data_IF_973924220303
#
_entry.id   IF_973924220303
#
_cell.length_a   1.000
_cell.length_b   1.000
_cell.length_c   1.000
_cell.angle_alpha   90.00
_cell.angle_beta   90.00
_cell.angle_gamma   90.00
#
_symmetry.space_group_name_H-M   'P 1'
#
loop_
_entity.id
_entity.type
_entity.pdbx_description
1 polymer ?
#
# COMPACT_ATOMS: atom_id res chain seq x y z
N UNK A 1 6.06 -3.68 -3.28
CA UNK A 1 6.08 -2.46 -4.69
C UNK A 1 5.21 -2.52 -5.44
N UNK A 2 4.45 -2.02 -6.38
CA UNK A 2 3.70 -1.73 -7.28
C UNK A 2 3.38 -0.69 -8.24
N UNK A 3 2.40 -1.28 -9.35
CA UNK A 3 2.62 -0.07 -10.48
C UNK A 3 0.95 0.18 -10.72
N UNK A 4 -0.11 -0.64 -9.97
CA UNK A 4 -1.37 0.05 -9.89
C UNK A 4 -1.62 0.04 -8.22
N UNK A 5 -2.13 0.70 -7.62
CA UNK A 5 -2.58 0.79 -6.24
C UNK A 5 -3.76 0.43 -5.90
N UNK A 6 -4.80 0.43 -7.04
CA UNK A 6 -6.08 0.00 -6.57
C UNK A 6 -5.75 -1.54 -6.84
N UNK A 7 -5.18 -1.85 -7.88
CA UNK A 7 -5.49 -3.39 -8.43
C UNK A 7 -4.65 -4.31 -7.13
N UNK A 8 -3.24 -3.45 -6.70
CA UNK A 8 -2.55 -4.14 -5.79
C UNK A 8 -3.65 -4.44 -4.39
N UNK A 9 -4.49 -3.23 -4.05
CA UNK A 9 -5.11 -3.23 -2.59
C UNK A 9 -6.25 -4.49 -2.94
N UNK A 10 -7.16 -4.19 -4.31
CA UNK A 10 -8.23 -5.00 -4.45
C UNK A 10 -7.55 -6.58 -4.15
N UNK A 11 -6.86 -7.11 -5.04
CA UNK A 11 -6.25 -8.11 -4.93
C UNK A 11 -5.60 -8.90 -3.43
N UNK A 12 -5.17 -8.13 -2.84
CA UNK A 12 -5.01 -8.66 -1.33
C UNK A 12 -6.32 -8.92 -0.71
N UNK A 13 -7.52 -7.99 -0.88
CA UNK A 13 -8.45 -7.61 -0.89
C UNK A 13 -9.41 -8.92 -0.97
N UNK A 14 -9.25 -9.39 -2.48
CA UNK A 14 -9.59 -11.06 -2.44
C UNK A 14 -8.95 -12.09 -1.45
N UNK A 15 -7.78 -12.19 -1.47
CA UNK A 15 -7.68 -13.21 -0.70
C UNK A 15 -7.89 -12.93 0.68
N UNK A 16 -8.36 -12.07 1.56
CA UNK A 16 -8.59 -11.53 2.97
C UNK A 16 -9.96 -11.76 2.76
N UNK A 17 -10.75 -11.86 1.81
CA UNK A 17 -12.07 -12.69 1.70
C UNK A 17 -12.50 -13.56 1.69
N UNK A 18 -11.38 -14.29 1.61
CA UNK A 18 -11.64 -15.78 0.96
C UNK A 18 -11.57 -16.24 2.15
N UNK A 19 -12.50 -17.14 2.59
CA UNK A 19 -12.54 -18.17 4.01
C UNK A 19 -11.96 -19.51 3.82
N UNK A 20 -11.24 -19.49 5.47
CA UNK A 20 -10.39 -21.08 5.46
C UNK A 20 -9.20 -21.01 4.87
N UNK A 21 -8.69 -20.00 4.69
CA UNK A 21 -7.12 -20.05 4.50
C UNK A 21 -6.49 -20.20 5.72
N UNK A 22 -5.50 -21.27 6.18
CA UNK A 22 -5.15 -21.64 7.43
C UNK A 22 -3.72 -21.54 7.53
N UNK A 23 -2.82 -21.00 6.42
CA UNK A 23 -1.43 -20.62 6.27
C UNK A 23 -1.33 -19.54 5.44
N UNK A 24 -0.70 -18.81 5.32
CA UNK A 24 0.01 -17.71 4.44
C UNK A 24 1.61 -17.63 4.38
N UNK A 25 1.60 -18.22 2.97
CA UNK A 25 3.57 -18.44 3.18
C UNK A 25 4.19 -17.66 2.02
N UNK A 26 4.75 -16.09 2.81
CA UNK A 26 5.35 -14.84 2.39
C UNK A 26 6.36 -15.46 1.52
N UNK A 27 6.77 -14.71 0.29
CA UNK A 27 8.15 -14.76 -0.55
C UNK A 27 9.32 -14.34 0.35
N UNK A 28 9.23 -13.96 0.71
CA UNK A 28 10.36 -13.44 1.71
C UNK A 28 10.03 -12.88 3.27
N UNK A 29 9.13 -13.73 4.08
CA UNK A 29 9.02 -13.84 5.77
C UNK A 29 8.12 -14.96 6.13
N UNK A 30 8.31 -15.09 7.28
CA UNK A 30 8.13 -16.56 7.86
C UNK A 30 6.67 -16.76 7.70
N UNK A 31 6.17 -18.04 7.37
CA UNK A 31 5.00 -18.44 7.62
C UNK A 31 3.73 -17.95 8.29
N UNK A 32 2.46 -17.41 8.36
CA UNK A 32 1.76 -17.23 8.93
C UNK A 32 0.79 -18.10 9.43
N UNK A 33 0.08 -19.02 10.54
CA UNK A 33 -0.84 -20.00 10.59
C UNK A 33 -2.65 -19.10 11.32
N UNK A 34 -3.15 -19.54 10.69
CA UNK A 34 -5.00 -19.50 11.43
C UNK A 34 -4.84 -17.73 10.97
N UNK A 35 -5.39 -16.99 12.37
CA UNK A 35 -5.94 -16.00 12.88
C UNK A 35 -4.61 -14.81 12.22
N UNK A 36 -3.52 -15.35 12.33
CA UNK A 36 -1.96 -14.35 12.07
C UNK A 36 -2.18 -14.05 10.41
N UNK A 37 -2.86 -15.20 9.61
CA UNK A 37 -2.51 -15.37 8.09
C UNK A 37 -3.69 -14.38 8.12
N UNK A 38 -4.98 -13.87 8.44
CA UNK A 38 -5.73 -12.79 8.02
C UNK A 38 -5.43 -11.61 8.54
N UNK A 39 -4.69 -11.57 10.01
CA UNK A 39 -4.03 -10.29 10.15
C UNK A 39 -3.17 -9.81 9.77
N UNK A 40 -2.04 -10.33 9.10
CA UNK A 40 -0.75 -10.16 7.66
C UNK A 40 -1.81 -9.43 7.03
N UNK A 41 -2.89 -9.95 6.29
CA UNK A 41 -3.50 -9.49 5.46
C UNK A 41 -4.48 -8.14 5.12
N UNK A 42 -5.08 -7.76 6.74
CA UNK A 42 -5.24 -6.92 6.99
C UNK A 42 -4.19 -5.52 7.64
N UNK A 43 -3.09 -5.85 8.26
CA UNK A 43 -2.07 -5.20 8.43
C UNK A 43 -1.53 -4.56 7.09
N UNK A 44 -1.35 -5.39 6.00
CA UNK A 44 -0.82 -5.24 4.74
C UNK A 44 -1.68 -4.28 4.04
N UNK A 45 -3.08 -4.50 4.06
CA UNK A 45 -4.56 -3.49 3.66
C UNK A 45 -4.40 -2.11 4.22
N UNK A 46 -4.09 -1.91 5.26
CA UNK A 46 -4.01 -0.81 6.29
C UNK A 46 -2.93 -0.11 5.65
N UNK A 47 -1.42 -0.75 5.61
CA UNK A 47 -0.57 -0.05 5.11
C UNK A 47 -0.10 -0.17 3.53
N UNK A 48 -1.31 -0.15 2.58
CA UNK A 48 -1.15 0.19 1.36
C UNK A 48 -1.99 1.90 1.37
N UNK A 49 -3.28 1.74 2.39
CA UNK A 49 -4.17 2.65 2.47
C UNK A 49 -3.39 4.23 3.19
N UNK A 50 -2.46 3.81 4.21
CA UNK A 50 -1.24 4.51 4.51
C UNK A 50 -0.70 5.32 3.60
N UNK A 51 0.16 4.35 3.02
CA UNK A 51 0.95 4.76 1.90
C UNK A 51 -0.24 6.01 0.85
N UNK A 52 -0.86 5.38 0.12
CA UNK A 52 -1.88 6.37 0.19
C UNK A 52 -2.29 7.63 0.19
N UNK A 53 -2.69 7.66 1.59
CA UNK A 53 -3.09 9.45 2.41
C UNK A 53 -1.96 10.01 2.19
N UNK A 54 -0.20 9.26 2.48
CA UNK A 54 0.56 9.93 2.82
C UNK A 54 1.04 10.94 1.20
N UNK A 55 0.76 9.53 0.14
CA UNK A 55 1.48 10.64 -1.36
C UNK A 55 0.45 11.69 -1.40
N UNK A 56 -0.90 11.18 -0.86
CA UNK A 56 -1.86 12.65 -1.29
C UNK A 56 -1.70 13.95 -0.50
N UNK A 57 -1.16 13.80 1.18
CA UNK A 57 -0.85 15.20 1.62
C UNK A 57 0.40 15.57 1.40
N UNK A 58 1.41 15.17 0.98
CA UNK A 58 2.49 15.37 0.09
C UNK A 58 2.30 15.92 -0.95
N UNK A 59 1.49 15.62 -2.38
CA UNK A 59 1.25 16.43 -3.45
C UNK A 59 0.63 17.43 -3.38
N UNK A 60 -0.08 17.76 -2.61
CA UNK A 60 -1.19 18.91 -2.59
C UNK A 60 -2.05 19.22 -3.74
N UNK A 61 -2.68 20.28 -3.59
CA UNK A 61 -3.46 20.70 -4.93
C UNK A 61 -3.35 21.15 -5.85
N UNK A 62 -1.65 21.17 -6.48
CA UNK A 62 -1.49 21.39 -8.08
C UNK A 62 -1.13 20.21 -8.30
N UNK A 63 -0.82 20.15 -9.70
CA UNK A 63 -0.25 19.25 -10.53
C UNK A 63 1.28 18.61 -9.97
N UNK A 64 1.24 17.50 -9.36
CA UNK A 64 2.18 16.96 -8.60
C UNK A 64 3.47 16.52 -10.09
N UNK A 65 4.56 17.01 -9.77
CA UNK A 65 5.83 17.12 -10.31
C UNK A 65 6.18 15.58 -9.84
N UNK A 66 6.85 14.90 -10.60
CA UNK A 66 6.51 13.84 -10.09
C UNK A 66 7.81 13.06 -9.40
N UNK A 67 8.59 13.94 -9.18
CA UNK A 67 9.87 13.46 -8.23
C UNK A 67 10.25 14.14 -6.69
N UNK A 68 9.26 15.08 -6.36
CA UNK A 68 9.68 16.10 -5.04
C UNK A 68 9.14 15.09 -4.12
N UNK A 69 7.70 14.88 -4.40
CA UNK A 69 6.67 14.59 -3.63
C UNK A 69 7.55 13.15 -2.59
N UNK A 70 8.23 12.01 -3.96
CA UNK A 70 8.52 10.77 -3.57
C UNK A 70 9.39 10.81 -2.00
N UNK A 71 10.35 11.76 -1.80
CA UNK A 71 11.00 11.88 -0.55
C UNK A 71 10.52 12.37 0.72
N UNK A 72 9.18 12.68 0.51
CA UNK A 72 9.06 13.94 1.31
C UNK A 72 8.08 12.79 1.97
N UNK A 73 7.12 11.89 0.96
CA UNK A 73 6.53 10.82 1.36
C UNK A 73 7.10 9.57 2.48
N UNK A 74 8.44 9.60 1.87
CA UNK A 74 9.04 8.37 2.42
C UNK A 74 10.01 9.38 3.63
N UNK A 75 9.95 9.69 4.47
CA UNK A 75 9.76 10.59 5.29
C UNK A 75 8.84 10.53 6.38
N UNK A 76 7.62 10.86 6.11
CA UNK A 76 6.16 10.98 6.81
C UNK A 76 6.18 8.83 7.06
N UNK A 77 6.38 7.85 6.20
CA UNK A 77 6.49 6.69 6.22
C UNK A 77 7.44 5.97 7.33
N UNK A 78 8.25 7.07 7.65
CA UNK A 78 9.47 7.21 8.68
C UNK A 78 10.75 5.53 7.89
N UNK A 79 10.53 6.01 6.53
CA UNK A 79 11.82 5.12 5.72
C UNK A 79 12.76 5.68 5.77
N UNK A 80 13.92 4.96 5.81
CA UNK A 80 15.07 5.69 6.24
C UNK A 80 15.67 6.13 4.79
N UNK A 81 16.60 7.38 4.43
CA UNK A 81 16.65 8.00 3.37
C UNK A 81 17.24 6.92 2.33
N UNK A 82 17.80 6.09 2.17
CA UNK A 82 18.62 4.98 1.67
C UNK A 82 17.68 3.89 1.23
N UNK A 83 16.35 3.72 1.60
CA UNK A 83 15.62 2.88 1.03
C UNK A 83 14.86 3.75 0.05
N UNK A 84 15.05 5.00 -0.29
CA UNK A 84 14.26 5.49 -1.30
C UNK A 84 15.21 5.12 -3.19
N UNK A 85 14.33 4.40 -3.71
CA UNK A 85 14.52 3.17 -4.92
C UNK A 85 13.56 4.23 -6.14
N UNK A 86 14.08 3.53 -7.15
CA UNK A 86 13.21 3.96 -8.61
C UNK A 86 12.16 3.31 -8.24
N UNK A 87 11.95 1.99 -7.74
CA UNK A 87 10.80 0.93 -7.48
C UNK A 87 9.69 1.76 -6.63
N UNK A 88 10.21 2.08 -5.81
CA UNK A 88 9.49 3.05 -4.70
C UNK A 88 8.73 4.06 -5.23
N UNK A 89 9.50 4.83 -6.08
CA UNK A 89 8.77 6.09 -6.63
C UNK A 89 7.61 5.96 -7.64
N UNK A 90 7.91 4.68 -8.52
CA UNK A 90 6.63 3.84 -9.85
C UNK A 90 5.71 3.25 -8.83
N UNK A 91 5.76 3.39 -7.10
CA UNK A 91 4.85 2.82 -6.45
C UNK A 91 3.84 4.10 -5.65
N UNK A 92 4.80 4.98 -5.37
CA UNK A 92 4.06 6.07 -5.06
C UNK A 92 3.19 6.99 -6.37
N UNK A 93 3.99 7.65 -6.99
CA UNK A 93 3.07 7.61 -8.30
C UNK A 93 1.83 6.77 -8.94
N UNK A 94 1.67 5.37 -8.79
CA UNK A 94 0.97 4.74 -8.78
C UNK A 94 -0.50 5.11 -7.80
N UNK A 95 -0.18 5.38 -7.13
CA UNK A 95 -1.27 5.86 -6.49
C UNK A 95 -1.96 7.38 -6.61
N UNK A 96 -0.68 8.78 -6.76
CA UNK A 96 -1.44 10.03 -7.39
C UNK A 96 -1.74 9.56 -9.01
N UNK A 97 -2.07 9.01 -9.85
CA UNK A 97 -2.68 8.02 -10.60
C UNK A 97 -4.22 8.27 -10.07
N UNK A 98 -4.51 7.87 -9.25
CA UNK A 98 -5.76 7.29 -8.32
C UNK A 98 -6.24 8.08 -7.49
N UNK A 99 -5.56 9.60 -7.04
CA UNK A 99 -5.79 10.33 -6.54
C UNK A 99 -7.13 10.91 -6.50
N UNK A 100 -8.27 10.81 -7.32
CA UNK A 100 -8.99 11.15 -7.45
C UNK A 100 -9.99 10.05 -6.23
N UNK A 101 -9.71 9.17 -5.72
CA UNK A 101 -10.05 7.97 -4.75
C UNK A 101 -9.97 8.98 -3.54
N UNK A 102 -11.28 8.26 -2.67
CA UNK A 102 -11.11 9.01 -0.98
C UNK A 102 -10.10 7.97 -0.26
N UNK A 103 -10.15 6.59 -1.07
CA UNK A 103 -9.40 5.31 -0.31
C UNK A 103 -9.20 4.12 -1.07
N UNK A 104 -8.48 3.64 -1.27
CA UNK A 104 -7.92 2.05 -2.25
C UNK A 104 -8.72 0.86 -1.56
N UNK A 105 -9.44 0.97 -0.58
CA UNK A 105 -10.76 -0.28 -0.44
C UNK A 105 -12.07 0.36 -0.33
N UNK A 106 -12.78 -0.30 -0.80
CA UNK A 106 -14.47 0.13 -1.04
C UNK A 106 -15.07 -0.03 0.31
N UNK A 107 -14.68 -1.59 0.97
CA UNK A 107 -15.43 -1.45 2.25
C UNK A 107 -14.21 -2.15 3.67
N UNK A 108 -14.55 -1.86 4.75
CA UNK A 108 -13.69 -2.86 5.55
C UNK A 108 -14.26 -4.37 6.14
N UNK A 109 -13.22 -5.04 5.90
CA UNK A 109 -13.00 -6.49 6.21
C UNK A 109 -14.15 -6.78 7.31
N UNK A 110 -14.95 -7.63 7.53
CA UNK A 110 -15.40 -7.74 8.61
C UNK A 110 -14.80 -9.44 9.22
#
# INVERSE_FOLDING_TARGET
MYDDALASAESVGRLRNRHGITVLLSAWDEPRYGAEAYRAMDEGLAYLEKIHDAVLDCAGTGEPEPVAPARDVAAVLGLPARAFSPLLAKSFMANLRVRDKKGLLKEPFA
#
